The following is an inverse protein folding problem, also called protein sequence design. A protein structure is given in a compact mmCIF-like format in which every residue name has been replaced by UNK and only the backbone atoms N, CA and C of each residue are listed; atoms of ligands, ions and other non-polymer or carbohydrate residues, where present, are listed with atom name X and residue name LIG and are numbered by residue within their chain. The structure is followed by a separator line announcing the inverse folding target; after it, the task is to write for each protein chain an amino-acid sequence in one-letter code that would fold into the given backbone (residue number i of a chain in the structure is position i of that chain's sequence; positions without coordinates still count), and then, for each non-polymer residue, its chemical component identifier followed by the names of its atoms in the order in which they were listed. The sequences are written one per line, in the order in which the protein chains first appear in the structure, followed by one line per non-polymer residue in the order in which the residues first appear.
data_IF_881385473857
#
_entry.id   IF_881385473857
#
_cell.length_a   1.000
_cell.length_b   1.000
_cell.length_c   1.000
_cell.angle_alpha   90.00
_cell.angle_beta   90.00
_cell.angle_gamma   90.00
#
_symmetry.space_group_name_H-M   'P 1'
#
loop_
_entity.id
_entity.type
_entity.pdbx_description
1 polymer ?
#
# COMPACT_ATOMS: atom_id res chain seq x y z
N UNK A 1 14.90 -18.32 -8.09
CA UNK A 1 13.34 -18.78 -9.04
C UNK A 1 12.08 -17.40 -7.64
N UNK A 2 11.26 -16.87 -8.43
CA UNK A 2 10.65 -15.74 -8.03
C UNK A 2 9.13 -15.95 -6.90
N UNK A 3 8.65 -15.59 -6.24
CA UNK A 3 8.16 -15.78 -5.07
C UNK A 3 6.93 -14.97 -4.90
N UNK A 4 5.87 -14.72 -4.94
CA UNK A 4 5.31 -13.63 -4.79
C UNK A 4 5.01 -13.31 -3.51
N UNK A 5 5.26 -12.47 -2.95
CA UNK A 5 4.96 -11.81 -1.50
C UNK A 5 3.08 -12.09 -1.41
N UNK A 6 2.96 -12.59 -0.08
CA UNK A 6 1.48 -12.34 0.76
C UNK A 6 1.62 -12.59 1.76
N UNK A 7 1.13 -11.38 2.82
CA UNK A 7 1.12 -11.38 4.26
C UNK A 7 0.04 -10.47 4.77
N UNK A 8 -0.27 -11.30 6.27
CA UNK A 8 -1.23 -10.36 6.66
C UNK A 8 -0.94 -9.67 8.18
N UNK A 9 -0.76 -8.19 8.08
CA UNK A 9 -0.30 -7.87 9.11
C UNK A 9 -1.58 -7.54 10.05
N UNK A 10 -1.12 -6.85 11.19
CA UNK A 10 -1.93 -5.95 11.96
C UNK A 10 -1.70 -4.93 12.24
N UNK A 11 -1.98 -3.33 12.47
CA UNK A 11 -1.33 -2.08 12.81
C UNK A 11 -2.53 -1.61 13.48
N UNK A 12 -2.03 -1.37 14.65
CA UNK A 12 -2.85 -0.37 15.43
C UNK A 12 -2.93 0.94 15.42
N UNK A 13 -3.89 1.88 15.27
CA UNK A 13 -3.89 3.35 14.75
C UNK A 13 -4.31 3.99 16.31
N UNK A 14 -3.29 4.62 17.33
CA UNK A 14 -3.74 4.77 18.34
C UNK A 14 -3.99 6.23 18.31
N UNK A 15 -5.11 6.55 18.09
CA UNK A 15 -5.63 8.19 18.08
C UNK A 15 -6.99 8.15 18.89
N UNK A 16 -7.06 9.46 19.00
CA UNK A 16 -8.41 9.70 19.49
C UNK A 16 -9.73 10.32 18.38
N UNK A 17 -9.02 10.74 17.82
CA UNK A 17 -10.13 10.32 16.28
C UNK A 17 -10.62 9.47 15.54
N UNK A 18 -11.81 9.62 15.89
CA UNK A 18 -12.56 8.71 15.60
C UNK A 18 -12.92 8.53 13.82
N UNK A 19 -12.21 9.27 12.71
CA UNK A 19 -12.27 8.80 12.00
C UNK A 19 -11.50 8.53 11.15
N UNK A 20 -11.55 8.32 9.56
CA UNK A 20 -10.15 7.84 8.97
C UNK A 20 -8.86 8.34 9.38
N UNK A 21 -8.09 7.29 9.22
CA UNK A 21 -6.46 8.00 8.33
C UNK A 21 -5.92 7.67 7.56
N UNK A 22 -5.11 8.76 6.72
CA UNK A 22 -4.99 7.79 5.25
C UNK A 22 -3.31 7.58 5.53
N UNK A 23 -2.88 6.52 5.20
CA UNK A 23 -1.83 6.33 5.07
C UNK A 23 -0.44 6.75 3.69
N UNK A 24 0.35 7.02 4.04
CA UNK A 24 1.27 7.20 3.29
C UNK A 24 2.50 5.80 3.00
N UNK A 25 2.49 5.78 2.14
CA UNK A 25 2.64 4.00 1.51
C UNK A 25 4.00 4.41 0.73
N UNK A 26 4.97 3.35 0.65
CA UNK A 26 6.37 3.58 -0.26
C UNK A 26 6.65 1.78 -0.55
N UNK A 27 6.23 1.25 -1.49
CA UNK A 27 6.50 -0.14 -1.85
C UNK A 27 7.89 -0.16 -2.65
N UNK A 28 8.92 -0.54 -3.00
CA UNK A 28 9.48 -1.47 -3.88
C UNK A 28 9.30 -2.85 -4.17
N UNK A 29 9.32 -2.75 -5.49
CA UNK A 29 8.77 -3.73 -6.53
C UNK A 29 9.92 -4.87 -6.39
N UNK A 30 9.86 -6.34 -6.21
CA UNK A 30 10.99 -6.77 -6.40
C UNK A 30 11.96 -6.93 -8.02
N UNK A 31 12.89 -7.97 -7.92
CA UNK A 31 13.96 -7.51 -9.11
C UNK A 31 13.10 -8.84 -9.92
N UNK A 32 12.67 -9.04 -10.54
CA UNK A 32 11.86 -9.50 -11.67
C UNK A 32 10.97 -9.45 -12.56
N UNK A 33 11.23 -10.27 -13.75
CA UNK A 33 11.34 -9.51 -15.16
C UNK A 33 9.60 -9.47 -15.70
N UNK A 34 8.77 -9.79 -14.84
CA UNK A 34 6.89 -9.54 -14.94
C UNK A 34 6.50 -8.16 -14.23
N UNK A 35 5.51 -7.35 -14.90
CA UNK A 35 5.09 -6.94 -14.10
C UNK A 35 4.51 -7.53 -13.06
N UNK A 36 4.06 -6.45 -12.18
CA UNK A 36 2.80 -6.89 -11.19
C UNK A 36 1.94 -6.02 -10.59
N UNK A 37 0.97 -6.94 -10.09
CA UNK A 37 -0.27 -6.29 -9.87
C UNK A 37 0.09 -6.24 -7.58
N UNK A 38 -0.08 -5.25 -7.61
CA UNK A 38 0.08 -5.00 -5.99
C UNK A 38 -1.42 -4.46 -5.56
N UNK A 39 -1.77 -5.72 -4.34
CA UNK A 39 -2.77 -4.98 -3.31
C UNK A 39 -2.14 -4.91 -2.02
N UNK A 40 -3.06 -4.04 -1.34
CA UNK A 40 -3.23 -4.12 -0.17
C UNK A 40 -4.73 -3.96 0.55
N UNK A 41 -5.32 -4.99 0.77
CA UNK A 41 -6.88 -5.04 1.33
C UNK A 41 -6.76 -4.70 3.14
N UNK A 42 -7.51 -3.29 3.23
CA UNK A 42 -8.04 -3.18 4.54
C UNK A 42 -9.23 -4.36 5.17
N UNK A 43 -8.70 -5.49 6.02
CA UNK A 43 -9.99 -6.31 6.21
C UNK A 43 -11.03 -5.96 6.77
N UNK A 44 -10.40 -5.07 8.14
CA UNK A 44 -10.99 -4.65 8.95
C UNK A 44 -11.83 -3.52 8.22
N UNK A 45 -11.75 -2.58 7.59
CA UNK A 45 -12.78 -1.72 6.58
C UNK A 45 -13.47 -2.88 5.19
N UNK A 46 -14.53 -3.51 5.54
CA UNK A 46 -15.02 -4.33 4.70
C UNK A 46 -14.17 -4.58 3.47
N UNK A 47 -12.82 -5.06 3.69
CA UNK A 47 -12.07 -5.16 2.82
C UNK A 47 -11.94 -4.11 1.61
N UNK A 48 -11.75 -3.25 1.64
CA UNK A 48 -11.76 -2.06 0.74
C UNK A 48 -9.95 -2.44 0.67
N UNK A 49 -9.64 -2.24 -1.05
CA UNK A 49 -8.72 -2.94 -1.33
C UNK A 49 -7.84 -1.52 -2.31
N UNK A 50 -6.41 -0.93 -1.80
CA UNK A 50 -6.13 -0.60 -2.59
C UNK A 50 -5.10 -1.43 -3.76
N UNK A 51 -5.11 -1.10 -4.98
CA UNK A 51 -4.67 -2.52 -6.12
C UNK A 51 -3.83 -1.34 -7.20
N UNK A 52 -2.61 -1.81 -7.30
CA UNK A 52 -2.24 -1.05 -8.63
C UNK A 52 -1.61 -2.10 -9.42
N UNK A 53 -1.97 -1.81 -10.61
CA UNK A 53 -1.76 -2.81 -12.07
C UNK A 53 -0.63 -2.73 -12.61
N UNK A 54 -0.18 -3.89 -13.01
CA UNK A 54 1.38 -3.41 -14.26
C UNK A 54 2.58 -2.80 -14.03
N UNK A 55 2.92 -3.18 -12.89
CA UNK A 55 3.58 -2.21 -11.63
C UNK A 55 5.30 -3.02 -12.01
N UNK A 56 6.04 -2.57 -12.76
CA UNK A 56 7.40 -3.17 -13.85
C UNK A 56 8.33 -3.39 -12.39
N UNK A 57 9.09 -4.08 -12.46
CA UNK A 57 10.21 -4.74 -11.58
C UNK A 57 11.15 -3.68 -11.25
N UNK A 58 11.25 -3.46 -9.57
CA UNK A 58 12.50 -2.80 -9.32
C UNK A 58 11.65 -1.23 -9.34
N UNK A 59 10.60 -0.92 -9.46
CA UNK A 59 9.96 0.32 -9.24
C UNK A 59 9.98 0.86 -7.74
N UNK A 60 10.19 1.94 -6.89
CA UNK A 60 9.39 2.51 -5.94
C UNK A 60 7.99 3.59 -6.20
N UNK A 61 7.54 3.10 -5.54
CA UNK A 61 6.07 3.89 -5.74
C UNK A 61 5.79 4.34 -3.98
N UNK A 62 5.65 5.48 -4.21
CA UNK A 62 5.07 6.53 -3.07
C UNK A 62 3.74 6.68 -3.23
N UNK A 63 2.69 6.69 -2.45
CA UNK A 63 1.50 6.62 -2.23
C UNK A 63 0.98 7.27 -1.14
N UNK A 64 0.59 8.55 -1.37
CA UNK A 64 0.19 9.19 -0.21
C UNK A 64 -1.85 9.45 -0.62
N UNK A 65 -2.19 8.62 0.47
CA UNK A 65 -3.40 8.39 0.25
C UNK A 65 -4.15 9.70 1.11
N UNK A 66 -3.59 10.60 1.62
CA UNK A 66 -4.03 11.65 2.31
C UNK A 66 -4.60 12.68 1.45
N UNK A 67 -3.89 13.18 -0.01
CA UNK A 67 -3.78 13.85 -0.83
C UNK A 67 -4.17 12.84 -2.43
N UNK A 68 -4.12 12.03 -2.14
CA UNK A 68 -4.62 10.87 -3.70
C UNK A 68 -3.50 11.18 -5.03
N UNK A 69 -2.37 10.50 -4.19
CA UNK A 69 -1.16 11.13 -5.23
C UNK A 69 -0.57 9.79 -5.18
N UNK A 70 -0.31 9.20 -6.23
CA UNK A 70 0.72 7.89 -6.43
C UNK A 70 1.49 8.16 -7.92
N UNK A 71 3.09 7.99 -7.50
CA UNK A 71 4.00 8.24 -7.98
C UNK A 71 5.08 7.14 -8.35
N UNK A 72 5.83 7.31 -8.79
CA UNK A 72 7.14 6.36 -8.50
C UNK A 72 8.64 7.42 -8.82
N UNK A 73 9.81 6.82 -8.14
CA UNK A 73 10.45 7.70 -8.12
C UNK A 73 11.13 8.81 -8.97
N UNK A 74 10.56 8.95 -10.15
CA UNK A 74 10.68 9.57 -11.29
C UNK A 74 9.78 10.84 -11.24
N UNK A 75 8.52 10.70 -9.83
CA UNK A 75 7.77 11.55 -9.95
C UNK A 75 6.19 11.36 -11.15
N UNK A 76 6.42 10.00 -12.12
CA UNK A 76 5.43 9.93 -13.21
C UNK A 76 4.30 9.33 -12.47
N UNK A 77 3.43 10.00 -12.30
CA UNK A 77 2.18 8.88 -12.28
C UNK A 77 1.56 8.31 -12.64
N UNK A 78 1.37 7.03 -11.32
CA UNK A 78 0.92 5.83 -11.50
C UNK A 78 -0.83 5.56 -11.33
N UNK A 79 -1.36 6.66 -11.14
CA UNK A 79 -2.83 7.35 -11.00
C UNK A 79 -3.77 5.99 -11.95
N UNK A 80 -3.44 6.40 -13.02
CA UNK A 80 -4.05 5.18 -13.51
C UNK A 80 -3.88 3.90 -14.24
N UNK A 81 -2.57 3.29 -12.86
CA UNK A 81 -2.58 2.24 -12.78
C UNK A 81 -3.16 1.69 -11.78
N UNK A 82 -4.52 2.73 -10.96
CA UNK A 82 -4.71 2.32 -9.69
C UNK A 82 -6.18 2.10 -9.60
N UNK A 83 -6.65 0.72 -9.60
CA UNK A 83 -7.71 0.10 -9.31
C UNK A 83 -8.22 0.89 -8.88
N UNK A 84 -9.73 1.37 -9.81
CA UNK A 84 -10.93 1.61 -9.31
C UNK A 84 -10.53 3.21 -8.16
N UNK A 85 -9.30 3.62 -8.77
CA UNK A 85 -9.10 5.10 -8.16
C UNK A 85 -9.17 5.38 -6.89
N UNK A 86 -8.60 3.94 -5.88
CA UNK A 86 -9.37 3.75 -4.65
C UNK A 86 -8.04 4.17 -3.68
N UNK A 87 -7.53 4.33 -2.35
CA UNK A 87 -6.57 4.50 -2.32
C UNK A 87 -6.60 4.06 -0.85
N UNK A 88 -5.95 3.43 0.26
CA UNK A 88 -5.75 2.99 1.12
C UNK A 88 -6.40 3.86 2.41
N UNK A 89 -7.41 3.10 3.61
CA UNK A 89 -7.38 4.20 4.48
C UNK A 89 -7.29 3.45 6.17
N UNK A 90 -7.03 4.11 7.06
CA UNK A 90 -6.66 3.19 8.31
C UNK A 90 -8.14 3.25 9.28
N UNK A 91 -8.99 2.68 10.03
CA UNK A 91 -9.73 2.94 10.68
C UNK A 91 -8.86 3.26 12.80
N UNK A 92 -9.58 3.96 13.78
CA UNK A 92 -9.04 4.00 14.64
C UNK A 92 -9.30 2.40 15.64
N UNK A 93 -7.83 2.11 16.18
CA UNK A 93 -7.86 1.12 16.55
C UNK A 93 -6.99 -0.07 15.78
N UNK A 94 -7.12 -1.45 15.87
CA UNK A 94 -6.38 -2.64 15.08
C UNK A 94 -7.07 -2.36 13.64
N UNK A 95 -5.93 -2.70 12.78
CA UNK A 95 -6.45 -3.02 11.33
C UNK A 95 -5.66 -3.79 10.90
N UNK A 96 -6.52 -4.64 10.23
CA UNK A 96 -5.67 -6.31 9.67
C UNK A 96 -5.76 -6.00 8.16
N UNK A 97 -4.30 -6.11 7.44
CA UNK A 97 -4.19 -5.63 6.26
C UNK A 97 -3.55 -7.40 5.52
N UNK A 98 -4.00 -6.95 4.49
CA UNK A 98 -3.46 -8.11 3.83
C UNK A 98 -3.19 -7.48 2.56
N UNK A 99 -1.34 -8.09 2.17
CA UNK A 99 -0.43 -7.21 1.23
C UNK A 99 -0.28 -8.68 0.27
N UNK A 100 -0.42 -8.51 -0.97
CA UNK A 100 0.28 -9.11 -2.03
C UNK A 100 0.50 -8.74 -2.79
N UNK A 101 1.39 -9.43 -3.69
CA UNK A 101 2.36 -8.91 -4.71
C UNK A 101 3.84 -8.97 -5.00
N UNK A 102 4.47 -8.71 -5.85
CA UNK A 102 6.04 -8.99 -5.80
C UNK A 102 6.81 -7.92 -5.61
N UNK A 103 6.81 -8.03 -3.88
CA UNK A 103 7.15 -6.81 -3.41
C UNK A 103 8.44 -7.23 -2.83
N UNK A 104 9.82 -6.22 -2.40
CA UNK A 104 10.37 -6.25 -1.97
C UNK A 104 10.56 -6.26 -0.39
N UNK A 105 10.20 -4.61 -0.48
CA UNK A 105 9.97 -3.83 1.04
C UNK A 105 8.52 -3.06 0.62
N UNK A 106 7.63 -2.81 1.89
CA UNK A 106 6.99 -1.86 2.10
C UNK A 106 7.17 -1.16 3.25
N UNK A 107 6.58 0.48 3.11
CA UNK A 107 6.39 0.86 4.70
C UNK A 107 5.19 1.75 4.59
N UNK A 108 4.38 1.80 5.71
CA UNK A 108 3.22 2.23 5.70
C UNK A 108 3.40 3.68 6.89
N UNK A 109 3.43 4.71 6.81
CA UNK A 109 3.37 5.22 7.69
C UNK A 109 1.84 6.20 7.70
N UNK A 110 1.83 6.48 9.37
CA UNK A 110 0.47 7.56 9.80
C UNK A 110 0.87 7.65 10.93
N UNK A 111 0.20 8.97 11.26
CA UNK A 111 0.52 9.91 12.26
C UNK A 111 1.92 9.57 13.31
N UNK A 112 2.75 9.86 12.55
CA UNK A 112 4.43 9.40 13.03
C UNK A 112 4.86 8.69 13.98
N UNK A 113 3.65 7.38 13.11
CA UNK A 113 4.20 6.13 13.61
C UNK A 113 4.25 5.28 11.92
N UNK A 114 5.29 4.04 12.33
CA UNK A 114 5.56 3.79 10.89
C UNK A 114 5.60 2.36 10.77
N UNK A 115 5.45 1.04 9.99
CA UNK A 115 5.04 -0.03 9.87
C UNK A 115 6.36 -0.62 8.71
N UNK A 116 7.07 -1.75 8.54
CA UNK A 116 7.81 -1.91 7.98
C UNK A 116 8.13 -3.76 7.54
N UNK A 117 7.96 -3.87 6.61
CA UNK A 117 7.47 -5.45 5.91
C UNK A 117 9.39 -5.69 5.14
#
# INVERSE_FOLDING_TARGET
TYTSFTDTVKINVDTDYSGYTYPYIKIVTDNNTADTDISITNITDSNRTMMLTSVTAKTTVYADCRIGSVIDSSDISLYDSLADRRFLRLLPGENELRISGDIESLEISWCNMRYYI
#
